data_IF_758333604126
#
_entry.id   IF_758333604126
#
_cell.length_a   1.000
_cell.length_b   1.000
_cell.length_c   1.000
_cell.angle_alpha   90.00
_cell.angle_beta   90.00
_cell.angle_gamma   90.00
#
_symmetry.space_group_name_H-M   'P 1'
#
loop_
_entity.id
_entity.type
_entity.pdbx_description
1 polymer ?
#
# COMPACT_ATOMS: atom_id res chain seq x y z
N UNK A 1 -16.96 45.66 -54.72
CA UNK A 1 -15.41 45.10 -53.85
C UNK A 1 -16.03 44.34 -52.87
N UNK A 2 -15.82 43.04 -53.01
CA UNK A 2 -15.75 42.08 -52.20
C UNK A 2 -14.51 42.26 -51.05
N UNK A 3 -15.19 42.00 -49.57
CA UNK A 3 -14.49 41.81 -48.23
C UNK A 3 -14.16 40.61 -48.45
N UNK A 4 -13.24 39.75 -48.33
CA UNK A 4 -13.00 38.72 -47.87
C UNK A 4 -12.33 38.75 -46.02
N UNK A 5 -12.90 37.96 -45.08
CA UNK A 5 -13.26 38.08 -43.88
C UNK A 5 -11.94 36.96 -43.71
N UNK A 6 -10.85 36.82 -43.39
CA UNK A 6 -9.82 36.00 -42.87
C UNK A 6 -10.32 35.28 -41.67
N UNK A 7 -11.01 34.59 -41.05
CA UNK A 7 -11.02 33.68 -40.01
C UNK A 7 -9.21 32.98 -39.93
N UNK A 8 -9.14 34.03 -38.51
CA UNK A 8 -7.98 32.94 -37.96
C UNK A 8 -8.08 31.97 -37.12
N UNK A 9 -7.71 31.35 -37.19
CA UNK A 9 -7.92 29.74 -35.76
C UNK A 9 -6.90 29.45 -35.16
N UNK A 10 -7.21 30.27 -33.92
CA UNK A 10 -6.27 30.03 -33.06
C UNK A 10 -6.23 28.04 -32.33
N UNK A 11 -5.50 27.84 -32.83
CA UNK A 11 -5.37 26.10 -32.25
C UNK A 11 -4.52 26.64 -30.62
N UNK A 12 -5.15 26.32 -29.74
CA UNK A 12 -4.54 26.20 -28.56
C UNK A 12 -4.25 24.72 -27.89
N UNK A 13 -3.06 25.10 -28.39
CA UNK A 13 -2.18 24.02 -27.82
C UNK A 13 -2.31 23.87 -26.46
N UNK A 14 -2.99 22.77 -25.93
CA UNK A 14 -3.08 22.56 -24.53
C UNK A 14 -1.98 21.71 -23.91
N UNK A 15 -0.78 22.26 -23.69
CA UNK A 15 0.12 21.84 -22.90
C UNK A 15 -0.95 21.06 -21.60
N UNK A 16 -0.78 19.69 -21.73
CA UNK A 16 -0.93 18.70 -20.59
C UNK A 16 0.62 18.87 -20.07
N UNK A 17 0.25 19.47 -18.56
CA UNK A 17 1.68 19.73 -17.63
C UNK A 17 1.47 18.37 -17.29
N UNK A 18 2.76 17.57 -18.12
CA UNK A 18 3.14 16.47 -17.23
C UNK A 18 3.27 16.41 -15.85
N UNK A 19 2.64 15.92 -14.90
CA UNK A 19 3.35 15.90 -13.44
C UNK A 19 4.36 15.64 -13.34
N UNK A 20 5.57 16.54 -12.84
CA UNK A 20 7.04 16.09 -12.35
C UNK A 20 6.73 14.68 -11.64
N UNK A 21 7.64 13.87 -12.41
CA UNK A 21 7.43 12.36 -11.54
C UNK A 21 8.32 12.41 -10.21
N UNK A 22 7.29 12.47 -9.21
CA UNK A 22 7.62 12.32 -8.11
C UNK A 22 8.71 11.14 -7.38
N UNK A 23 9.73 11.18 -6.98
CA UNK A 23 10.57 10.11 -6.55
C UNK A 23 11.22 9.33 -8.26
N UNK A 24 11.71 9.83 -9.43
CA UNK A 24 11.99 9.78 -10.14
C UNK A 24 12.80 7.71 -9.58
N UNK A 25 13.02 7.20 -10.99
CA UNK A 25 13.28 5.74 -10.49
C UNK A 25 14.99 5.69 -10.77
N UNK A 26 16.10 6.04 -9.52
CA UNK A 26 17.29 5.90 -9.77
C UNK A 26 17.58 4.44 -10.11
N UNK A 27 18.72 4.76 -11.30
CA UNK A 27 19.46 3.80 -11.67
C UNK A 27 20.62 3.43 -10.84
N UNK A 28 21.23 2.23 -10.30
CA UNK A 28 21.97 1.67 -10.00
C UNK A 28 23.16 2.16 -9.86
N UNK A 29 23.16 3.33 -10.87
CA UNK A 29 24.85 4.19 -11.24
C UNK A 29 24.71 5.24 -10.42
N UNK A 30 23.43 5.87 -10.55
CA UNK A 30 23.06 6.81 -9.60
C UNK A 30 22.67 6.76 -8.10
N UNK A 31 22.93 5.63 -7.55
CA UNK A 31 23.14 5.41 -6.21
C UNK A 31 23.79 5.41 -5.43
N UNK A 32 23.86 6.36 -3.98
CA UNK A 32 24.33 6.04 -3.25
C UNK A 32 25.13 4.73 -2.59
N UNK A 33 26.32 4.85 -1.88
CA UNK A 33 26.13 3.77 -1.04
C UNK A 33 25.66 3.17 -0.17
N UNK A 34 24.44 4.05 0.53
CA UNK A 34 23.83 3.61 1.62
C UNK A 34 22.22 3.25 0.78
N UNK A 35 22.12 4.05 -0.14
CA UNK A 35 20.70 3.47 -1.22
C UNK A 35 21.19 2.13 -1.30
N UNK A 36 22.28 1.55 -2.37
CA UNK A 36 22.76 0.56 -2.55
C UNK A 36 22.66 -0.50 -1.24
N UNK A 37 23.00 -0.47 -0.23
CA UNK A 37 22.88 -0.85 0.79
C UNK A 37 21.49 -1.19 1.56
N UNK A 38 20.65 -0.38 1.27
CA UNK A 38 19.02 -0.99 1.27
C UNK A 38 18.65 -1.36 0.18
N UNK A 39 19.18 -1.43 -1.16
CA UNK A 39 18.33 -2.21 -1.94
C UNK A 39 19.31 -3.95 -1.54
N UNK A 40 20.05 -4.16 -1.25
CA UNK A 40 20.67 -5.58 -0.91
C UNK A 40 20.50 -5.71 0.00
N UNK A 41 19.55 -5.07 1.04
CA UNK A 41 19.27 -5.42 2.69
C UNK A 41 17.64 -5.85 1.90
N UNK A 42 17.00 -5.08 1.29
CA UNK A 42 15.83 -5.49 0.69
C UNK A 42 16.12 -6.93 -0.25
N UNK A 43 16.96 -7.38 -1.35
CA UNK A 43 17.02 -8.40 -1.72
C UNK A 43 17.32 -9.49 -1.13
N UNK A 44 18.23 -9.15 0.45
CA UNK A 44 19.14 -10.69 0.97
C UNK A 44 17.45 -10.67 1.88
N UNK A 45 16.47 -10.14 2.37
CA UNK A 45 15.34 -10.02 2.94
C UNK A 45 14.31 -11.75 2.14
N UNK A 46 13.15 -11.63 2.29
CA UNK A 46 12.05 -12.90 2.29
C UNK A 46 11.51 -12.07 0.98
N UNK A 47 11.54 -10.94 1.11
CA UNK A 47 11.09 -9.90 -0.02
C UNK A 47 11.86 -10.28 -1.76
N UNK A 48 13.27 -10.53 -1.19
CA UNK A 48 14.13 -10.62 -2.94
C UNK A 48 14.07 -11.68 -3.46
N UNK A 49 13.39 -12.97 -2.62
CA UNK A 49 13.14 -14.45 -3.40
C UNK A 49 14.93 -15.24 -3.20
N UNK A 50 15.57 -14.67 -3.13
CA UNK A 50 16.62 -15.22 -2.99
C UNK A 50 17.56 -14.90 -4.50
N UNK A 51 17.24 -13.66 -5.19
CA UNK A 51 18.08 -13.21 -6.35
C UNK A 51 18.13 -11.73 -6.19
N UNK A 52 19.68 -11.84 -6.52
CA UNK A 52 19.87 -10.37 -6.26
C UNK A 52 20.55 -9.81 -7.79
N UNK A 53 20.59 -10.24 -8.70
CA UNK A 53 21.12 -9.65 -10.63
C UNK A 53 20.40 -8.42 -10.43
N UNK A 54 20.47 -7.70 -11.29
CA UNK A 54 20.01 -6.27 -12.04
C UNK A 54 18.40 -6.27 -11.96
N UNK A 55 17.78 -7.86 -12.85
CA UNK A 55 16.53 -7.60 -12.74
C UNK A 55 16.19 -7.79 -11.30
N UNK A 56 16.33 -8.24 -10.46
CA UNK A 56 16.16 -8.18 -9.05
C UNK A 56 16.06 -6.95 -8.65
N UNK A 57 17.06 -6.55 -8.39
CA UNK A 57 16.83 -4.77 -8.56
C UNK A 57 16.07 -3.80 -9.05
N UNK A 58 15.92 -3.70 -10.43
CA UNK A 58 14.73 -3.27 -10.96
C UNK A 58 13.37 -3.69 -10.53
N UNK A 59 13.33 -4.56 -10.22
CA UNK A 59 11.53 -5.13 -9.68
C UNK A 59 11.75 -4.66 -8.49
N UNK A 60 12.38 -4.81 -7.31
CA UNK A 60 12.38 -3.68 -6.09
C UNK A 60 11.82 -2.32 -6.45
N UNK A 61 12.68 -1.15 -7.01
CA UNK A 61 12.51 -0.34 -7.38
C UNK A 61 11.47 0.07 -8.21
N UNK A 62 10.39 -1.08 -8.54
CA UNK A 62 9.47 -0.93 -9.56
C UNK A 62 8.35 -1.77 -8.57
N UNK A 63 8.33 -1.11 -7.48
CA UNK A 63 7.82 -1.92 -6.47
C UNK A 63 7.34 -1.09 -5.31
N UNK A 64 6.14 -0.90 -5.01
CA UNK A 64 6.08 -0.59 -3.66
C UNK A 64 6.53 1.03 -3.02
N UNK A 65 6.65 1.02 -2.18
CA UNK A 65 7.36 2.34 -1.59
C UNK A 65 8.96 2.25 -1.92
N UNK A 66 9.94 1.63 -2.16
CA UNK A 66 11.04 1.39 -2.07
C UNK A 66 11.73 2.56 -2.56
N UNK A 67 11.70 2.59 -3.84
CA UNK A 67 12.48 4.08 -4.41
C UNK A 67 11.74 4.59 -4.29
N UNK A 68 11.02 5.34 -3.20
CA UNK A 68 10.87 6.73 -2.45
C UNK A 68 11.68 6.37 -1.27
N UNK A 69 11.91 5.55 -0.55
CA UNK A 69 12.50 5.12 0.86
C UNK A 69 13.70 5.47 0.46
N UNK A 70 14.59 5.16 -1.05
CA UNK A 70 15.99 5.44 -1.24
C UNK A 70 15.91 7.18 -0.89
N UNK A 71 15.61 8.16 -1.04
CA UNK A 71 15.74 8.93 -0.33
C UNK A 71 16.11 9.33 0.54
N UNK A 72 15.74 8.98 1.44
CA UNK A 72 15.99 8.62 3.24
C UNK A 72 16.46 7.41 3.74
N UNK A 73 17.72 6.83 3.21
CA UNK A 73 17.93 5.18 2.99
C UNK A 73 17.87 4.96 4.60
N UNK A 74 18.51 5.71 5.39
CA UNK A 74 18.35 5.03 7.25
C UNK A 74 17.04 5.10 7.74
N UNK A 75 16.13 5.59 6.99
CA UNK A 75 14.76 5.35 8.00
C UNK A 75 14.32 4.28 6.48
N UNK A 76 14.38 4.25 5.37
CA UNK A 76 13.87 2.86 4.84
C UNK A 76 14.37 1.59 4.90
N UNK A 77 15.79 1.72 5.78
CA UNK A 77 16.19 0.91 6.40
C UNK A 77 15.25 0.14 7.20
N UNK A 78 15.14 0.74 8.38
CA UNK A 78 13.87 0.65 9.30
C UNK A 78 12.67 0.53 9.24
N UNK A 79 11.68 1.34 8.46
CA UNK A 79 10.84 0.56 8.09
C UNK A 79 10.67 -0.80 6.98
N UNK A 80 12.05 -0.68 6.33
CA UNK A 80 11.99 -2.41 5.84
C UNK A 80 11.42 -3.30 6.91
N UNK A 81 12.82 -3.49 7.82
CA UNK A 81 12.42 -4.31 8.95
C UNK A 81 11.30 -4.63 9.89
N UNK A 82 10.54 -3.35 10.03
CA UNK A 82 9.51 -3.42 10.50
C UNK A 82 8.22 -4.18 9.34
N UNK A 83 8.53 -3.72 8.28
CA UNK A 83 7.72 -4.17 7.54
C UNK A 83 7.71 -5.79 7.15
N UNK A 84 8.94 -6.51 7.26
CA UNK A 84 9.42 -7.46 7.03
C UNK A 84 8.21 -8.33 8.42
N UNK A 85 9.07 -7.84 9.71
CA UNK A 85 7.94 -8.18 11.10
C UNK A 85 6.77 -8.89 10.80
N UNK A 86 6.05 -7.47 10.35
CA UNK A 86 4.51 -7.07 9.95
C UNK A 86 4.37 -8.09 9.08
N UNK A 87 4.81 -7.88 7.80
CA UNK A 87 4.58 -8.84 7.18
C UNK A 87 4.92 -10.25 6.50
N UNK A 88 6.05 -11.03 7.75
CA UNK A 88 6.05 -12.62 7.50
C UNK A 88 5.95 -13.18 8.92
N UNK A 89 6.06 -12.32 9.89
CA UNK A 89 6.77 -12.95 11.38
C UNK A 89 5.23 -12.63 12.40
N UNK A 90 4.24 -11.77 12.40
CA UNK A 90 3.12 -11.29 13.14
C UNK A 90 2.25 -13.00 13.58
N UNK A 91 1.77 -12.98 14.83
CA UNK A 91 1.08 -13.51 15.19
C UNK A 91 -0.31 -14.21 14.65
N UNK A 92 -0.80 -12.98 13.63
CA UNK A 92 -2.09 -13.17 13.09
C UNK A 92 -1.58 -14.05 12.00
N UNK A 93 -3.03 -14.79 11.82
CA UNK A 93 -3.30 -15.60 10.77
C UNK A 93 -3.03 -14.79 9.10
N UNK A 94 -2.26 -15.28 8.12
CA UNK A 94 -2.14 -14.46 6.94
C UNK A 94 -2.99 -13.92 6.36
N UNK A 95 -4.74 -15.08 6.69
CA UNK A 95 -5.74 -14.01 5.86
C UNK A 95 -5.87 -12.96 6.92
N UNK A 96 -6.24 -12.92 8.05
CA UNK A 96 -6.45 -11.67 8.70
C UNK A 96 -5.47 -10.88 9.05
N UNK A 97 -4.06 -11.02 8.80
CA UNK A 97 -3.12 -10.10 8.04
C UNK A 97 -3.46 -9.50 6.95
N UNK A 98 -3.43 -9.82 6.00
CA UNK A 98 -3.65 -8.93 4.51
C UNK A 98 -4.72 -8.87 4.77
N UNK A 99 -6.11 -8.86 5.38
CA UNK A 99 -7.27 -8.15 5.60
C UNK A 99 -7.20 -6.67 6.01
N UNK A 100 -6.33 -7.17 7.19
CA UNK A 100 -5.85 -5.86 7.88
C UNK A 100 -5.13 -4.92 6.93
N UNK A 101 -4.28 -5.34 6.16
CA UNK A 101 -3.95 -4.31 5.10
C UNK A 101 -4.71 -4.22 4.25
N UNK A 102 -5.61 -4.69 3.60
CA UNK A 102 -6.74 -3.94 2.69
C UNK A 102 -7.60 -3.17 3.57
N UNK A 103 -8.01 -3.25 4.57
CA UNK A 103 -8.62 -2.11 5.61
C UNK A 103 -7.56 -1.06 5.40
N UNK A 104 -6.51 -1.19 5.63
CA UNK A 104 -5.69 0.13 5.94
C UNK A 104 -5.61 1.05 4.31
N UNK A 105 -5.45 -0.07 3.52
CA UNK A 105 -5.44 0.55 1.83
C UNK A 105 -6.43 0.98 2.11
N UNK A 106 -7.52 0.35 1.91
CA UNK A 106 -9.10 1.16 1.33
C UNK A 106 -8.91 2.96 2.63
N UNK A 107 -8.73 2.71 3.86
CA UNK A 107 -8.44 3.86 4.68
C UNK A 107 -8.20 4.94 3.78
N UNK A 108 -6.76 3.99 3.40
CA UNK A 108 -6.07 5.74 2.72
C UNK A 108 -6.57 5.58 1.58
N UNK A 109 -7.28 4.94 0.68
CA UNK A 109 -7.47 5.25 -1.35
C UNK A 109 -6.31 5.18 -1.63
N UNK A 110 -5.14 4.04 -1.33
CA UNK A 110 -4.24 3.60 -1.92
C UNK A 110 -4.11 2.33 -2.89
N UNK A 111 -4.27 3.45 -4.28
CA UNK A 111 -4.18 2.20 -4.88
C UNK A 111 -3.30 1.51 -5.16
N UNK A 112 -2.23 1.53 -5.22
CA UNK A 112 -0.86 -0.01 -5.52
C UNK A 112 -1.12 -0.50 -4.58
N UNK A 113 -1.26 0.18 -2.98
CA UNK A 113 -1.55 -0.96 -2.14
C UNK A 113 -2.39 -2.02 -1.92
N UNK A 114 -3.53 -1.81 -2.23
CA UNK A 114 -4.91 -2.61 -2.83
C UNK A 114 -4.45 -3.32 -3.56
N UNK A 115 -3.81 -3.00 -4.69
CA UNK A 115 -3.78 -4.07 -5.80
C UNK A 115 -2.58 -5.00 -5.63
N UNK A 116 -1.36 -4.59 -4.52
CA UNK A 116 -0.33 -5.69 -4.22
C UNK A 116 -0.91 -7.19 -3.40
N UNK A 117 -2.34 -6.30 -2.59
CA UNK A 117 -2.12 -7.01 -1.22
C UNK A 117 -3.60 -7.70 -1.13
N UNK A 118 -4.75 -7.37 -2.49
CA UNK A 118 -5.99 -8.59 -2.62
C UNK A 118 -5.66 -9.50 -3.12
N UNK A 119 -4.96 -9.90 -3.95
CA UNK A 119 -3.99 -11.63 -4.68
C UNK A 119 -3.69 -12.30 -3.38
N UNK A 120 -3.28 -11.35 -2.49
CA UNK A 120 -2.50 -12.34 -1.40
C UNK A 120 -3.86 -12.44 -0.30
N UNK A 121 -4.41 -11.87 0.00
CA UNK A 121 -5.74 -11.76 1.01
C UNK A 121 -6.49 -12.93 0.38
N UNK A 122 -7.24 -12.96 -0.91
CA UNK A 122 -7.73 -13.83 -1.52
C UNK A 122 -6.91 -15.06 -1.53
N UNK A 123 -5.86 -15.78 -1.82
CA UNK A 123 -4.99 -16.86 -1.83
C UNK A 123 -5.26 -17.12 -0.69
N UNK A 124 -5.03 -16.14 0.89
CA UNK A 124 -4.84 -16.80 2.41
C UNK A 124 -5.93 -17.54 2.27
N UNK A 125 -7.25 -17.02 1.88
CA UNK A 125 -8.68 -17.59 1.95
C UNK A 125 -9.82 -16.81 2.77
N UNK A 126 -9.24 -15.57 2.12
CA UNK A 126 -10.31 -14.44 2.53
C UNK A 126 -11.34 -14.60 1.63
N UNK A 127 -12.57 -14.06 1.53
CA UNK A 127 -14.01 -14.38 1.01
C UNK A 127 -13.52 -13.27 0.06
N UNK A 128 -14.22 -13.55 -1.38
CA UNK A 128 -13.87 -12.25 -2.70
C UNK A 128 -14.59 -11.13 -2.33
N UNK A 129 -15.97 -11.63 -1.55
CA UNK A 129 -17.60 -11.03 -1.78
C UNK A 129 -16.98 -10.14 -0.41
N UNK A 130 -16.38 -10.09 0.25
CA UNK A 130 -15.83 -9.05 2.03
C UNK A 130 -14.75 -8.24 1.23
N UNK A 131 -13.73 -9.12 0.36
CA UNK A 131 -12.84 -7.88 -0.38
C UNK A 131 -13.93 -6.50 -1.49
N UNK A 132 -14.92 -7.57 -1.91
CA UNK A 132 -15.33 -6.21 -2.97
C UNK A 132 -16.23 -5.42 -2.30
N UNK A 133 -16.75 -5.93 -1.04
CA UNK A 133 -17.75 -5.00 -0.10
C UNK A 133 -16.72 -3.59 0.70
N UNK A 134 -15.38 -4.44 1.20
CA UNK A 134 -14.96 -3.28 1.31
C UNK A 134 -13.70 -2.37 0.74
N UNK A 135 -13.92 -2.66 -0.70
CA UNK A 135 -13.57 -1.79 -1.66
C UNK A 135 -14.30 -0.64 -2.32
N UNK A 136 -15.66 -1.02 -1.92
CA UNK A 136 -16.95 -0.01 -1.92
C UNK A 136 -17.00 0.94 -0.85
N UNK A 137 -15.73 0.77 0.30
CA UNK A 137 -16.14 1.25 1.29
C UNK A 137 -17.47 1.23 2.28
N UNK A 138 -17.84 0.08 1.96
CA UNK A 138 -19.13 -1.16 3.17
C UNK A 138 -18.83 -1.86 4.28
N UNK A 139 -19.06 -1.59 5.60
CA UNK A 139 -18.91 -3.12 6.18
C UNK A 139 -19.35 -3.90 5.47
N UNK A 140 -18.18 -5.29 5.46
CA UNK A 140 -18.70 -6.31 4.51
C UNK A 140 -19.47 -7.09 5.42
N UNK A 141 -20.61 -8.01 4.73
CA UNK A 141 -21.59 -8.70 5.51
C UNK A 141 -20.69 -10.57 5.19
N UNK A 142 -21.14 -11.63 5.98
CA UNK A 142 -20.71 -12.72 5.91
C UNK A 142 -19.07 -12.85 6.13
N UNK A 143 -18.39 -11.63 6.81
CA UNK A 143 -17.40 -11.98 7.97
C UNK A 143 -17.67 -12.77 8.93
N UNK A 144 -16.27 -13.74 9.12
CA UNK A 144 -16.24 -14.72 9.93
C UNK A 144 -15.77 -13.91 11.35
N UNK A 145 -15.89 -14.24 12.55
CA UNK A 145 -15.62 -14.03 13.38
C UNK A 145 -14.79 -13.17 13.95
N UNK A 146 -13.70 -13.59 13.72
CA UNK A 146 -12.42 -12.98 13.51
C UNK A 146 -11.70 -11.98 12.19
N UNK A 147 -12.35 -11.90 11.62
CA UNK A 147 -12.34 -10.91 10.47
C UNK A 147 -13.34 -10.24 11.23
N UNK A 148 -14.58 -10.03 11.58
CA UNK A 148 -15.35 -9.17 12.60
C UNK A 148 -14.77 -8.32 13.59
N UNK A 149 -14.06 -9.14 13.82
CA UNK A 149 -13.07 -8.78 15.20
C UNK A 149 -12.38 -7.58 14.57
N UNK A 150 -10.98 -8.17 13.27
CA UNK A 150 -9.99 -7.35 12.64
C UNK A 150 -10.66 -5.91 11.97
N UNK A 151 -12.22 -6.51 11.64
CA UNK A 151 -12.10 -5.22 10.59
C UNK A 151 -12.92 -3.73 11.79
N UNK A 152 -13.55 -4.52 12.60
CA UNK A 152 -14.30 -3.07 13.78
C UNK A 152 -13.02 -2.86 14.46
N UNK A 153 -11.61 -3.55 15.04
CA UNK A 153 -10.75 -2.67 15.62
C UNK A 153 -10.08 -1.70 14.59
N UNK A 154 -10.01 -2.43 13.63
CA UNK A 154 -8.85 -1.75 12.14
C UNK A 154 -9.84 -0.26 11.60
N UNK A 155 -11.03 -0.97 11.80
CA UNK A 155 -11.85 0.39 10.87
C UNK A 155 -11.75 1.79 12.33
N UNK A 156 -12.61 1.34 13.56
CA UNK A 156 -12.10 2.41 14.68
C UNK A 156 -10.90 3.01 14.62
N UNK A 157 -9.90 2.02 14.92
CA UNK A 157 -8.29 2.87 15.22
C UNK A 157 -8.20 3.65 13.95
N UNK A 158 -8.34 3.76 12.70
CA UNK A 158 -8.81 4.39 11.58
C UNK A 158 -9.09 6.04 11.27
N UNK A 159 -10.89 5.65 11.68
CA UNK A 159 -11.51 6.14 12.02
C UNK A 159 -11.82 6.87 12.86
N UNK A 160 -11.67 6.93 13.85
CA UNK A 160 -11.82 7.31 15.35
C UNK A 160 -10.38 7.65 16.54
N UNK A 161 -9.04 7.13 15.66
CA UNK A 161 -7.97 7.37 16.60
C UNK A 161 -7.74 6.19 17.74
N UNK A 162 -9.01 6.01 18.02
CA UNK A 162 -9.52 5.36 19.42
C UNK A 162 -9.90 3.67 18.84
N UNK A 163 -9.86 2.76 20.08
CA UNK A 163 -10.66 1.80 19.49
C UNK A 163 -11.78 1.66 20.98
N UNK A 164 -13.17 1.00 20.73
CA UNK A 164 -13.29 0.87 21.79
C UNK A 164 -13.06 -0.36 22.57
N UNK A 165 -13.55 -0.38 24.18
CA UNK A 165 -13.49 -1.10 25.23
C UNK A 165 -13.76 -2.69 24.41
N UNK A 166 -15.31 -2.59 24.23
CA UNK A 166 -15.59 -4.03 23.62
C UNK A 166 -14.82 -4.60 22.30
N UNK A 167 -14.48 -3.77 21.33
CA UNK A 167 -13.78 -4.17 20.21
C UNK A 167 -12.42 -4.45 20.55
N UNK A 168 -11.85 -3.77 21.58
CA UNK A 168 -10.42 -4.27 22.48
C UNK A 168 -10.15 -5.36 23.30
N UNK A 169 -11.50 -5.75 23.55
CA UNK A 169 -11.56 -7.49 25.08
C UNK A 169 -12.19 -8.30 23.56
N UNK A 170 -12.52 -8.07 22.62
CA UNK A 170 -13.19 -8.90 21.70
C UNK A 170 -11.12 -9.41 21.27
N UNK A 171 -10.92 -8.56 20.41
CA UNK A 171 -9.43 -8.60 20.06
C UNK A 171 -8.60 -9.88 20.69
N UNK A 172 -8.42 -9.27 22.22
CA UNK A 172 -7.64 -9.90 23.06
C UNK A 172 -8.08 -11.07 23.36
N UNK A 173 -9.66 -11.70 23.41
CA UNK A 173 -10.16 -12.82 23.54
C UNK A 173 -9.89 -13.83 22.32
N UNK A 174 -9.77 -13.08 21.12
CA UNK A 174 -9.16 -13.67 19.91
C UNK A 174 -7.92 -14.01 19.68
N UNK A 175 -6.81 -13.12 19.70
CA UNK A 175 -5.73 -12.97 19.48
C UNK A 175 -4.60 -12.74 20.45
N UNK A 176 -5.09 -12.67 21.34
CA UNK A 176 -3.87 -11.67 23.07
C UNK A 176 -3.77 -10.64 23.03
N UNK A 177 -2.96 -10.36 23.28
CA UNK A 177 -2.53 -9.14 23.91
C UNK A 177 -1.11 -8.87 22.71
N UNK A 178 -0.54 -9.70 22.25
CA UNK A 178 -0.02 -9.98 20.95
C UNK A 178 -0.58 -9.75 19.61
N UNK A 179 -1.34 -10.41 19.59
CA UNK A 179 -2.02 -10.45 18.12
C UNK A 179 -2.94 -8.59 17.87
N UNK A 180 -2.84 -7.85 19.21
CA UNK A 180 -3.76 -6.79 19.50
C UNK A 180 -2.38 -5.91 19.11
N UNK A 181 -1.17 -6.26 19.41
CA UNK A 181 0.32 -5.56 19.28
C UNK A 181 0.66 -5.38 17.65
N UNK A 182 0.19 -6.78 17.28
CA UNK A 182 0.25 -7.26 15.59
C UNK A 182 -0.45 -6.51 15.03
N UNK A 183 -1.76 -6.38 14.89
CA UNK A 183 -3.09 -5.26 14.05
C UNK A 183 -2.51 -3.69 14.14
N UNK A 184 -2.34 -2.92 15.54
CA UNK A 184 -1.73 -1.75 15.69
C UNK A 184 -0.29 -2.05 14.36
N UNK A 185 0.41 -2.87 14.76
CA UNK A 185 1.68 -2.71 13.66
C UNK A 185 1.25 -2.83 12.44
N UNK A 186 0.69 -3.54 12.00
CA UNK A 186 0.16 -3.60 10.82
C UNK A 186 -0.77 -2.27 10.37
N UNK A 187 -1.75 -1.77 11.04
CA UNK A 187 -2.20 -0.58 10.83
C UNK A 187 -1.37 0.49 10.69
N UNK A 188 -0.25 0.89 11.44
CA UNK A 188 0.63 1.67 11.61
C UNK A 188 1.55 1.77 10.49
N UNK A 189 2.18 0.53 9.99
CA UNK A 189 3.49 0.65 8.86
C UNK A 189 2.15 0.67 7.70
N UNK A 190 1.37 -0.24 7.61
CA UNK A 190 0.76 0.10 6.28
C UNK A 190 0.29 1.52 6.18
N UNK A 191 -0.20 2.57 7.33
CA UNK A 191 -0.31 3.64 6.62
C UNK A 191 1.00 4.90 6.62
N UNK A 192 1.95 4.04 6.98
CA UNK A 192 2.93 4.86 6.61
C UNK A 192 3.39 4.78 5.25
N UNK A 193 3.41 3.36 4.68
CA UNK A 193 3.15 2.32 3.35
C UNK A 193 2.34 3.31 2.20
N UNK A 194 0.89 3.65 2.86
CA UNK A 194 0.21 4.03 2.07
C UNK A 194 0.29 5.54 1.77
N UNK A 195 0.91 6.45 3.15
CA UNK A 195 1.23 7.61 2.72
C UNK A 195 2.52 8.04 1.63
N UNK A 196 3.36 6.67 1.67
CA UNK A 196 4.45 6.94 0.76
C UNK A 196 4.02 6.81 -0.47
N UNK A 197 2.94 5.87 -0.96
CA UNK A 197 2.68 4.91 -2.14
C UNK A 197 1.78 6.37 -2.57
N UNK A 198 0.48 7.09 -2.38
CA UNK A 198 0.21 8.28 -1.86
C UNK A 198 1.08 9.24 -2.90
N UNK A 199 1.88 9.59 -2.05
CA UNK A 199 3.00 10.85 -2.32
C UNK A 199 3.38 11.06 -3.46
N UNK A 200 3.99 9.64 -3.64
CA UNK A 200 5.05 9.58 -4.34
C UNK A 200 4.39 9.03 -5.78
N UNK A 201 2.38 9.56 -5.49
CA UNK A 201 1.84 8.96 -6.66
C UNK A 201 2.26 7.32 -7.70
N UNK A 202 2.40 6.55 -7.16
CA UNK A 202 2.99 5.11 -7.15
C UNK A 202 1.78 4.58 -8.26
N UNK A 203 2.12 4.62 -9.49
CA UNK A 203 0.68 3.83 -10.29
C UNK A 203 0.20 2.51 -9.95
N UNK A 204 -0.36 1.67 -9.97
CA UNK A 204 -0.95 0.50 -10.56
C UNK A 204 0.01 0.36 -12.07
N UNK A 205 -0.06 -1.11 -12.07
CA UNK A 205 0.52 -1.51 -13.59
C UNK A 205 -0.20 -0.81 -14.47
N UNK A 206 0.36 -0.56 -15.79
CA UNK A 206 -0.53 -0.59 -17.16
C UNK A 206 -1.54 -1.07 -17.85
N UNK A 207 -2.56 -0.87 -17.56
CA UNK A 207 -3.99 -1.61 -18.49
C UNK A 207 -4.84 -2.23 -17.06
N UNK A 208 -4.58 -1.82 -15.66
CA UNK A 208 -4.58 -2.17 -14.76
C UNK A 208 -5.53 -0.74 -14.23
N UNK A 209 -7.12 -1.05 -13.91
CA UNK A 209 -7.54 0.21 -13.45
C UNK A 209 -7.76 0.34 -12.34
N UNK A 210 -7.92 1.70 -11.85
CA UNK A 210 -7.46 2.07 -9.96
C UNK A 210 -8.90 1.10 -9.38
N UNK A 211 -8.35 0.49 -8.52
CA UNK A 211 -9.33 -0.78 -7.83
C UNK A 211 -10.19 -0.15 -6.56
N UNK A 212 -9.93 1.36 -5.97
CA UNK A 212 -10.60 2.12 -5.12
C UNK A 212 -11.41 3.26 -5.77
N UNK A 213 -12.74 3.27 -5.33
CA UNK A 213 -13.10 4.69 -6.02
C UNK A 213 -12.76 5.82 -4.34
N UNK A 214 -12.78 6.98 -5.23
CA UNK A 214 -12.51 7.90 -4.00
C UNK A 214 -13.79 7.88 -2.78
N UNK A 215 -13.44 7.91 -1.68
CA UNK A 215 -14.37 8.08 -0.49
C UNK A 215 -14.90 10.00 -0.77
N UNK A 216 -15.92 9.90 -0.93
CA UNK A 216 -17.00 11.12 -0.82
C UNK A 216 -16.35 11.98 0.79
#
# INVERSE_FOLDING_TARGET
MKRQIAFAALVAASAAAQAADRFPILTPEQMTPEQTKLIQALLAGPRGGGDAGPEAVNRVLNRGPFNAWLRSPELGERLQKVGEYIRFNTSLPLRLNEFAILITARHWTSQYEWYAHLPLALKAGLDPSIANQLALNKRPTGMKEDESAVYDFCTQLHSTKKVSDAAYKRAVALFGEKGVMDLIGVSGYYTAVSMTLNVAEVPVPAGVQDPLKPVK
#
